data_IF_816807558622
#
_entry.id   IF_816807558622
#
_cell.length_a   1.000
_cell.length_b   1.000
_cell.length_c   1.000
_cell.angle_alpha   90.00
_cell.angle_beta   90.00
_cell.angle_gamma   90.00
#
_symmetry.space_group_name_H-M   'P 1'
#
loop_
_entity.id
_entity.type
_entity.pdbx_description
1 polymer ?
#
# COMPACT_ATOMS: atom_id res chain seq x y z
N UNK A 1 25.68 -20.69 54.80
CA UNK A 1 25.02 -21.13 53.21
C UNK A 1 23.89 -20.53 53.02
N UNK A 2 24.31 -19.43 52.14
CA UNK A 2 23.40 -17.85 51.85
C UNK A 2 22.06 -18.12 51.15
N UNK A 3 21.15 -17.75 51.43
CA UNK A 3 19.92 -17.67 50.70
C UNK A 3 20.21 -16.09 49.62
N UNK A 4 19.48 -16.15 48.71
CA UNK A 4 19.26 -14.66 47.59
C UNK A 4 18.02 -15.06 46.97
N UNK A 5 17.39 -13.96 46.55
CA UNK A 5 15.98 -14.03 46.08
C UNK A 5 16.05 -13.36 44.74
N UNK A 6 15.15 -13.15 43.82
CA UNK A 6 15.26 -13.39 42.39
C UNK A 6 15.23 -12.37 41.95
N UNK A 7 14.95 -12.31 40.51
CA UNK A 7 14.39 -11.15 39.75
C UNK A 7 14.05 -11.36 38.24
N UNK A 8 13.78 -11.07 37.51
CA UNK A 8 13.11 -10.75 36.04
C UNK A 8 14.23 -11.02 35.30
N UNK A 9 14.06 -11.41 33.77
CA UNK A 9 14.20 -10.98 32.17
C UNK A 9 13.37 -10.97 31.46
N UNK A 10 12.52 -10.00 31.06
CA UNK A 10 11.75 -9.76 30.08
C UNK A 10 12.50 -9.45 28.90
N UNK A 11 12.13 -10.70 27.80
CA UNK A 11 12.42 -10.78 26.51
C UNK A 11 11.22 -10.40 25.65
N UNK A 12 11.47 -9.04 24.98
CA UNK A 12 10.86 -8.06 23.82
C UNK A 12 10.40 -8.70 22.69
N UNK A 13 9.43 -8.48 22.49
CA UNK A 13 7.76 -8.26 21.59
C UNK A 13 8.48 -8.98 19.77
N UNK A 14 7.76 -9.55 19.59
CA UNK A 14 6.81 -9.14 18.18
C UNK A 14 5.66 -10.26 18.08
N UNK A 15 4.65 -9.50 18.29
CA UNK A 15 3.49 -10.38 17.63
C UNK A 15 3.63 -9.75 16.49
N UNK A 16 3.97 -11.06 15.65
CA UNK A 16 3.21 -10.81 14.48
C UNK A 16 2.05 -11.38 14.31
N UNK A 17 0.66 -10.47 14.04
CA UNK A 17 -0.59 -10.24 13.83
C UNK A 17 -0.89 -11.31 12.99
N UNK A 18 -0.86 -12.81 12.75
CA UNK A 18 -1.26 -13.49 11.75
C UNK A 18 -2.81 -13.53 11.26
N UNK A 19 -3.51 -12.69 12.04
CA UNK A 19 -5.34 -13.29 11.68
C UNK A 19 -6.20 -12.37 11.80
N UNK A 20 -5.89 -11.08 11.54
CA UNK A 20 -6.51 -9.82 11.33
C UNK A 20 -6.85 -9.38 9.72
N UNK A 21 -5.87 -10.44 8.74
CA UNK A 21 -5.44 -9.65 7.66
C UNK A 21 -6.10 -10.49 6.12
N UNK A 22 -6.75 -11.83 7.21
CA UNK A 22 -7.39 -12.77 6.20
C UNK A 22 -8.74 -13.27 6.42
N UNK A 23 -9.28 -11.88 6.77
CA UNK A 23 -11.25 -11.78 7.02
C UNK A 23 -11.59 -11.22 5.78
N UNK A 24 -12.61 -11.51 5.55
CA UNK A 24 -13.35 -10.72 4.61
C UNK A 24 -14.24 -9.67 5.30
N UNK A 25 -14.17 -8.03 5.19
CA UNK A 25 -15.03 -7.63 6.21
C UNK A 25 -16.01 -7.39 5.92
N UNK A 26 -17.34 -7.75 4.87
CA UNK A 26 -18.51 -7.83 4.43
C UNK A 26 -19.02 -9.08 5.00
N UNK A 27 -18.70 -10.38 4.54
CA UNK A 27 -18.85 -11.81 5.01
C UNK A 27 -18.47 -12.18 5.76
N UNK A 28 -17.53 -11.90 7.20
CA UNK A 28 -16.58 -11.99 8.57
C UNK A 28 -16.40 -13.44 8.08
N UNK A 29 -15.89 -13.94 6.33
CA UNK A 29 -15.62 -15.28 6.22
C UNK A 29 -13.35 -15.30 6.65
N UNK A 30 -13.41 -16.41 7.01
CA UNK A 30 -11.77 -16.25 7.56
C UNK A 30 -11.26 -17.67 6.06
N UNK A 31 -10.22 -17.42 5.71
CA UNK A 31 -9.29 -18.35 5.00
C UNK A 31 -9.31 -19.68 6.03
N UNK A 32 -9.39 -20.01 6.91
CA UNK A 32 -9.68 -21.20 7.39
C UNK A 32 -10.40 -22.33 7.67
N UNK A 33 -11.80 -21.58 7.41
CA UNK A 33 -13.06 -21.98 7.17
C UNK A 33 -13.21 -22.57 5.68
N UNK A 34 -12.52 -21.53 4.96
CA UNK A 34 -12.60 -21.73 3.30
C UNK A 34 -11.51 -21.73 2.75
N UNK A 35 -10.49 -22.46 2.91
CA UNK A 35 -9.37 -22.82 2.27
C UNK A 35 -9.11 -22.03 0.78
N UNK A 36 -10.09 -22.32 -0.31
CA UNK A 36 -10.16 -21.73 -1.87
C UNK A 36 -10.67 -20.48 -1.21
N UNK A 37 -10.84 -19.77 -0.50
CA UNK A 37 -11.55 -18.57 -0.47
C UNK A 37 -9.78 -17.16 -1.03
N UNK A 38 -10.50 -16.36 -2.37
CA UNK A 38 -9.11 -15.40 -2.38
C UNK A 38 -9.90 -14.16 -1.60
N UNK A 39 -8.90 -13.33 -1.35
CA UNK A 39 -9.19 -11.89 -1.15
C UNK A 39 -8.64 -11.28 -1.96
N UNK A 40 -9.57 -10.10 -2.73
CA UNK A 40 -8.91 -9.46 -4.11
C UNK A 40 -8.63 -8.17 -3.58
N UNK A 41 -7.90 -6.94 -4.43
CA UNK A 41 -7.80 -6.22 -3.71
C UNK A 41 -7.83 -5.16 -4.68
N UNK A 42 -8.41 -4.23 -3.98
CA UNK A 42 -8.97 -3.11 -4.98
C UNK A 42 -8.03 -1.46 -5.23
N UNK A 43 -8.64 -0.60 -6.00
CA UNK A 43 -7.47 0.65 -6.57
C UNK A 43 -7.72 1.49 -4.85
N UNK A 44 -8.78 1.71 -4.22
CA UNK A 44 -8.94 1.94 -2.92
C UNK A 44 -8.10 1.64 -1.58
N UNK A 45 -7.26 -0.09 -2.06
CA UNK A 45 -6.35 -0.75 -0.84
C UNK A 45 -7.49 -1.12 0.63
N UNK A 46 -8.71 -1.57 -0.28
CA UNK A 46 -9.27 -2.44 0.32
C UNK A 46 -9.54 -3.84 0.00
N UNK A 47 -9.65 -4.71 0.85
CA UNK A 47 -9.62 -6.39 0.84
C UNK A 47 -11.34 -6.83 0.84
N UNK A 48 -11.50 -7.52 -0.18
CA UNK A 48 -12.82 -8.06 -0.19
C UNK A 48 -12.89 -9.33 -0.65
N UNK A 49 -13.52 -10.70 -0.25
CA UNK A 49 -13.83 -11.94 -1.10
C UNK A 49 -14.48 -11.60 -2.50
N UNK A 50 -13.82 -13.18 -2.86
CA UNK A 50 -14.76 -12.87 -4.55
C UNK A 50 -15.60 -13.10 -4.58
N UNK A 51 -16.71 -13.58 -3.64
CA UNK A 51 -17.88 -14.08 -3.88
C UNK A 51 -18.90 -12.37 -3.14
N UNK A 52 -17.99 -11.56 -2.15
CA UNK A 52 -18.56 -10.41 -1.81
C UNK A 52 -18.49 -9.34 -3.34
N UNK A 53 -17.60 -9.29 -3.76
CA UNK A 53 -17.56 -8.16 -4.74
C UNK A 53 -18.40 -9.02 -5.97
N UNK A 54 -18.64 -10.00 -5.99
CA UNK A 54 -19.52 -10.64 -6.86
C UNK A 54 -21.39 -9.89 -6.92
N UNK A 55 -21.80 -10.18 -5.53
CA UNK A 55 -22.87 -10.13 -5.07
C UNK A 55 -22.96 -8.46 -5.25
N UNK A 56 -21.79 -7.59 -4.67
CA UNK A 56 -21.53 -6.17 -4.47
C UNK A 56 -21.98 -5.06 -5.84
N UNK A 57 -21.50 -5.77 -6.80
CA UNK A 57 -20.76 -4.85 -7.97
C UNK A 57 -22.09 -5.81 -9.49
N UNK A 58 -22.70 -6.93 -9.10
CA UNK A 58 -23.54 -7.76 -10.25
C UNK A 58 -24.04 -6.22 -10.74
N UNK A 59 -24.84 -5.23 -10.13
CA UNK A 59 -25.81 -4.01 -10.87
C UNK A 59 -24.51 -3.47 -11.77
N UNK A 60 -23.51 -3.80 -11.78
CA UNK A 60 -22.03 -2.76 -12.21
C UNK A 60 -21.16 -1.91 -11.66
N UNK A 61 -20.87 -0.85 -11.55
CA UNK A 61 -20.39 0.03 -10.71
C UNK A 61 -20.48 0.14 -9.56
N UNK A 62 -20.17 0.25 -8.33
CA UNK A 62 -20.86 1.01 -7.14
C UNK A 62 -19.70 1.30 -6.47
N UNK A 63 -20.05 1.84 -4.83
CA UNK A 63 -19.29 2.28 -4.27
C UNK A 63 -18.69 0.96 -3.44
N UNK A 64 -17.17 1.41 -3.20
CA UNK A 64 -16.53 0.60 -1.85
C UNK A 64 -17.51 0.94 -0.55
N UNK A 65 -17.75 0.05 0.44
CA UNK A 65 -18.12 -0.21 1.56
C UNK A 65 -17.43 0.37 2.38
N UNK A 66 -16.05 0.39 2.28
CA UNK A 66 -15.35 0.94 3.86
C UNK A 66 -14.70 2.58 3.28
N UNK A 67 -14.80 2.78 2.05
CA UNK A 67 -14.85 4.37 1.45
C UNK A 67 -15.24 5.16 0.83
N UNK A 68 -16.39 4.63 0.11
CA UNK A 68 -17.37 4.92 -0.71
C UNK A 68 -16.95 5.54 -2.05
N UNK A 69 -15.71 5.36 -2.42
CA UNK A 69 -14.96 5.46 -3.92
C UNK A 69 -15.91 4.53 -4.57
N UNK A 70 -16.65 5.04 -5.92
CA UNK A 70 -17.12 3.97 -7.08
C UNK A 70 -16.24 3.64 -7.60
N UNK A 71 -16.05 2.20 -7.42
CA UNK A 71 -15.39 0.54 -8.48
C UNK A 71 -16.15 0.43 -9.12
N UNK A 72 -15.53 -0.97 -10.31
CA UNK A 72 -15.89 -1.99 -10.93
C UNK A 72 -15.74 -3.19 -10.30
N UNK A 73 -15.95 -4.18 -10.76
CA UNK A 73 -15.49 -5.65 -10.47
C UNK A 73 -14.26 -5.79 -11.10
N UNK A 74 -14.14 -5.00 -12.20
CA UNK A 74 -12.73 -5.21 -13.19
C UNK A 74 -11.11 -4.94 -12.05
N UNK A 75 -11.92 -3.69 -11.30
CA UNK A 75 -10.96 -3.05 -10.47
C UNK A 75 -10.23 -3.79 -9.47
N UNK A 76 -10.76 -4.89 -9.03
CA UNK A 76 -10.82 -5.86 -8.35
C UNK A 76 -9.51 -6.92 -8.81
N UNK A 77 -8.20 -6.86 -8.26
CA UNK A 77 -7.34 -7.97 -8.56
C UNK A 77 -6.42 -8.63 -7.67
N UNK A 78 -6.00 -9.50 -7.43
CA UNK A 78 -5.12 -10.82 -6.57
C UNK A 78 -4.09 -9.96 -6.13
N UNK A 79 -4.05 -9.76 -4.99
CA UNK A 79 -2.44 -9.16 -4.77
C UNK A 79 -1.38 -10.20 -4.88
N UNK A 80 0.01 -9.41 -5.21
CA UNK A 80 0.79 -10.19 -5.14
C UNK A 80 2.28 -10.21 -4.15
N UNK A 81 1.68 -9.39 -3.33
CA UNK A 81 2.13 -9.21 -1.85
C UNK A 81 1.55 -9.25 -1.02
N UNK A 82 1.75 -10.09 0.16
CA UNK A 82 1.03 -10.03 1.40
C UNK A 82 0.69 -8.57 1.74
N UNK A 83 1.77 -7.81 2.33
CA UNK A 83 1.82 -6.17 3.11
C UNK A 83 0.91 -5.70 1.55
N UNK A 84 -0.16 -5.12 1.93
CA UNK A 84 -0.48 -3.83 0.88
C UNK A 84 0.31 -2.45 1.03
N UNK A 85 0.74 -2.55 1.66
CA UNK A 85 2.18 -1.05 1.92
C UNK A 85 3.01 -1.52 0.73
N UNK A 86 3.55 -2.34 0.65
CA UNK A 86 4.60 -3.29 -0.32
C UNK A 86 3.47 -2.33 -1.49
N UNK A 87 2.57 -3.36 -1.76
CA UNK A 87 2.14 -3.31 -3.46
C UNK A 87 1.69 -1.68 -3.53
N UNK A 88 1.10 -0.98 -2.82
CA UNK A 88 1.17 0.95 -2.50
C UNK A 88 2.26 1.14 -3.35
N UNK A 89 3.61 0.81 -2.60
CA UNK A 89 5.10 1.69 -2.45
C UNK A 89 5.27 1.00 -4.11
N UNK A 90 5.35 -0.23 -4.66
CA UNK A 90 5.74 -0.80 -6.02
C UNK A 90 4.43 -0.01 -6.46
N UNK A 91 3.45 0.20 -7.10
CA UNK A 91 2.75 1.23 -7.75
C UNK A 91 3.12 2.54 -8.11
N UNK A 92 3.59 3.07 -6.73
CA UNK A 92 4.24 4.29 -6.50
C UNK A 92 5.31 4.86 -7.49
N UNK A 93 6.35 3.40 -7.39
CA UNK A 93 7.81 3.42 -7.38
C UNK A 93 7.77 3.14 -9.00
N UNK A 94 6.92 2.69 -9.66
CA UNK A 94 6.43 2.17 -11.30
C UNK A 94 5.99 3.44 -12.23
N UNK A 95 5.63 4.14 -11.29
CA UNK A 95 4.25 5.46 -11.88
C UNK A 95 5.70 6.37 -11.75
N UNK A 96 6.54 6.74 -10.80
CA UNK A 96 7.61 7.56 -10.90
C UNK A 96 8.92 7.40 -11.92
N UNK A 97 9.12 6.11 -12.33
CA UNK A 97 10.21 5.43 -12.93
C UNK A 97 9.81 5.69 -14.36
N UNK A 98 8.19 5.67 -14.60
CA UNK A 98 8.04 5.76 -16.15
C UNK A 98 8.29 7.85 -16.30
N UNK A 99 7.47 8.52 -14.95
CA UNK A 99 7.58 9.67 -15.20
C UNK A 99 8.85 10.48 -15.25
N UNK A 100 9.57 9.92 -14.57
CA UNK A 100 10.85 10.37 -13.91
C UNK A 100 12.01 9.64 -14.45
N UNK A 101 12.68 9.64 -16.05
CA UNK A 101 13.04 8.64 -16.44
C UNK A 101 14.65 8.95 -17.49
N UNK A 102 14.95 9.92 -17.14
CA UNK A 102 16.24 10.45 -16.70
C UNK A 102 17.98 9.94 -16.43
N UNK A 103 18.59 9.42 -17.43
CA UNK A 103 19.54 8.86 -17.57
C UNK A 103 20.81 9.77 -16.96
N UNK A 104 21.77 9.07 -16.38
CA UNK A 104 23.37 9.58 -16.11
C UNK A 104 23.53 10.42 -17.16
N UNK A 105 23.40 9.53 -18.69
CA UNK A 105 23.59 10.25 -19.74
C UNK A 105 23.27 11.95 -20.08
N UNK A 106 22.06 12.07 -19.73
CA UNK A 106 21.47 13.75 -19.10
C UNK A 106 21.76 14.66 -18.41
N UNK A 107 22.58 14.56 -17.67
CA UNK A 107 23.53 15.31 -16.47
C UNK A 107 24.73 15.26 -16.85
N UNK A 108 25.13 16.70 -16.66
CA UNK A 108 26.59 17.12 -17.01
C UNK A 108 27.76 16.49 -15.96
N UNK A 109 27.55 16.16 -14.86
CA UNK A 109 28.01 15.65 -13.55
C UNK A 109 26.95 14.35 -12.67
N UNK A 110 28.17 13.68 -11.87
CA UNK A 110 27.65 12.41 -11.01
C UNK A 110 27.00 12.87 -9.96
N UNK A 111 27.01 14.44 -9.29
CA UNK A 111 26.64 14.82 -8.44
C UNK A 111 25.18 15.59 -8.80
N UNK A 112 24.53 16.49 -9.61
CA UNK A 112 23.44 16.65 -10.14
C UNK A 112 22.65 15.27 -10.26
N UNK A 113 23.49 13.96 -11.13
CA UNK A 113 22.30 12.76 -11.31
C UNK A 113 22.16 12.05 -9.94
N UNK A 114 22.91 12.25 -8.80
CA UNK A 114 22.47 11.64 -7.75
C UNK A 114 21.87 12.64 -6.62
N UNK A 115 21.93 14.11 -6.81
CA UNK A 115 21.02 14.83 -6.52
C UNK A 115 19.39 14.52 -6.80
N UNK A 116 19.06 14.23 -8.54
CA UNK A 116 17.64 13.93 -9.04
C UNK A 116 17.40 13.06 -8.55
N UNK A 117 18.16 11.49 -8.43
CA UNK A 117 17.43 10.45 -7.89
C UNK A 117 17.56 10.84 -6.55
N UNK A 118 17.93 11.66 -5.49
CA UNK A 118 17.40 11.57 -4.45
C UNK A 118 16.51 12.50 -3.88
N UNK A 119 16.21 13.59 -5.00
CA UNK A 119 14.67 14.11 -6.00
C UNK A 119 13.84 13.21 -5.87
N UNK A 120 13.84 12.61 -6.37
CA UNK A 120 13.04 11.51 -6.96
C UNK A 120 12.50 10.34 -5.59
N UNK A 121 13.48 10.20 -5.09
CA UNK A 121 13.30 9.37 -3.89
C UNK A 121 12.11 10.05 -2.65
N UNK A 122 12.78 11.41 -2.64
CA UNK A 122 12.17 12.40 -1.50
C UNK A 122 10.66 12.11 -2.53
N UNK A 123 10.22 12.52 -3.22
CA UNK A 123 9.29 12.52 -3.67
C UNK A 123 8.02 11.47 -3.42
N UNK A 124 8.78 10.28 -4.08
CA UNK A 124 8.21 8.92 -3.60
C UNK A 124 7.96 8.45 -2.13
N UNK A 125 8.92 9.13 -1.09
CA UNK A 125 8.54 9.15 0.25
C UNK A 125 7.21 10.00 0.52
N UNK A 126 7.12 11.03 0.16
CA UNK A 126 5.57 12.19 0.57
C UNK A 126 4.60 11.04 -0.08
N UNK A 127 4.66 10.49 -1.33
CA UNK A 127 3.51 9.53 -1.55
C UNK A 127 3.04 8.89 -0.69
N UNK A 128 3.93 8.25 -0.17
CA UNK A 128 3.81 7.33 0.99
C UNK A 128 2.92 7.75 2.46
N UNK A 129 3.14 8.87 2.41
CA UNK A 129 2.64 9.35 3.75
C UNK A 129 1.57 10.11 3.82
N UNK A 130 0.74 10.07 3.15
CA UNK A 130 -0.80 10.80 3.25
C UNK A 130 -0.85 11.69 3.22
N UNK A 131 0.04 12.65 3.17
CA UNK A 131 0.40 14.22 2.65
C UNK A 131 0.18 14.67 1.14
N UNK A 132 -0.79 14.12 0.47
CA UNK A 132 -1.83 14.18 -1.15
C UNK A 132 -2.03 15.65 -1.56
N UNK A 133 -2.36 16.41 -0.24
CA UNK A 133 -3.34 17.67 -0.58
C UNK A 133 -2.15 18.88 -0.96
N UNK A 134 -0.69 18.50 0.23
CA UNK A 134 -0.23 20.16 0.05
C UNK A 134 0.81 20.33 -1.31
N UNK A 135 1.30 19.12 -2.25
CA UNK A 135 2.42 19.20 -3.00
C UNK A 135 1.42 19.64 -4.62
N UNK A 136 0.40 18.87 -4.90
CA UNK A 136 -0.39 19.09 -5.90
C UNK A 136 -0.68 20.69 -6.33
N UNK A 137 -0.90 21.64 -5.50
CA UNK A 137 -1.30 22.90 -5.46
C UNK A 137 0.17 23.33 -5.63
N UNK A 138 0.88 23.48 -5.12
CA UNK A 138 2.45 24.03 -4.98
C UNK A 138 3.38 23.66 -6.06
N UNK A 139 3.87 22.98 -6.75
CA UNK A 139 4.10 22.62 -7.70
C UNK A 139 4.08 22.67 -9.40
N UNK A 140 2.94 22.55 -8.91
CA UNK A 140 2.02 22.42 -10.66
C UNK A 140 2.03 23.94 -10.87
N UNK A 141 2.67 25.29 -9.73
CA UNK A 141 2.70 26.46 -10.29
C UNK A 141 4.05 27.10 -10.79
N UNK A 142 4.90 26.03 -10.55
CA UNK A 142 6.03 26.02 -10.71
C UNK A 142 6.78 25.71 -12.14
N UNK A 143 5.69 24.98 -12.84
CA UNK A 143 6.57 24.71 -14.54
C UNK A 143 5.67 25.15 -15.18
N UNK A 144 4.60 26.43 -14.86
CA UNK A 144 3.92 27.07 -15.72
C UNK A 144 4.52 28.66 -15.09
N UNK A 145 5.81 29.36 -15.12
CA UNK A 145 6.56 30.23 -14.96
C UNK A 145 7.98 30.20 -15.28
#
# INVERSE_FOLDING_TARGET
MASFTGSSKSGINARYSFDADEVCPICKNNRYLTPNMKLLVSDCYHKMCESCIDRLFANGAGPCPICQKILRKVSFIEPTFEDLRVEKEVKIRRMLSKQYNQRQEDFESLRSYNDYLEMVEEIGMEFKSHKILFFFKKKYLIVLK
#
